data_IF_657474875150
#
_entry.id   IF_657474875150
#
_cell.length_a   1.000
_cell.length_b   1.000
_cell.length_c   1.000
_cell.angle_alpha   90.00
_cell.angle_beta   90.00
_cell.angle_gamma   90.00
#
_symmetry.space_group_name_H-M   'P 1'
#
loop_
_entity.id
_entity.type
_entity.pdbx_description
1 polymer ?
#
# COMPACT_ATOMS: atom_id res chain seq x y z
N UNK A 1 42.64 -12.34 -26.64
CA UNK A 1 43.96 -12.03 -27.20
C UNK A 1 44.52 -13.28 -27.11
N UNK A 2 45.10 -13.89 -25.83
CA UNK A 2 46.12 -14.62 -26.21
C UNK A 2 45.02 -15.96 -26.43
N UNK A 3 44.03 -16.64 -26.39
CA UNK A 3 43.24 -17.74 -26.15
C UNK A 3 43.15 -17.68 -27.91
N UNK A 4 42.90 -17.11 -28.55
CA UNK A 4 42.61 -16.64 -29.85
C UNK A 4 44.29 -16.52 -30.97
N UNK A 5 45.67 -16.43 -29.86
CA UNK A 5 46.66 -16.86 -30.88
C UNK A 5 47.00 -18.15 -30.91
N UNK A 6 46.22 -18.79 -29.62
CA UNK A 6 46.68 -20.54 -29.20
C UNK A 6 46.17 -21.40 -30.21
N UNK A 7 44.10 -20.55 -30.53
CA UNK A 7 43.28 -21.93 -31.29
C UNK A 7 43.88 -21.32 -32.83
N UNK A 8 45.23 -20.55 -33.05
CA UNK A 8 45.06 -19.84 -34.85
C UNK A 8 47.03 -21.16 -34.79
N UNK A 9 47.51 -21.62 -33.51
CA UNK A 9 48.72 -22.46 -33.77
C UNK A 9 48.17 -23.79 -33.40
N UNK A 10 47.38 -24.32 -33.07
CA UNK A 10 46.85 -25.81 -33.09
C UNK A 10 47.04 -26.22 -34.01
N UNK A 11 46.41 -25.54 -35.24
CA UNK A 11 46.65 -26.56 -36.76
C UNK A 11 47.86 -26.42 -37.20
N UNK A 12 48.06 -25.57 -37.33
CA UNK A 12 50.05 -25.20 -37.79
C UNK A 12 51.40 -26.12 -36.70
N UNK A 13 50.74 -26.00 -35.58
CA UNK A 13 52.22 -26.99 -34.58
C UNK A 13 51.63 -27.38 -33.50
N UNK A 14 51.03 -28.96 -33.33
CA UNK A 14 49.74 -29.07 -32.60
C UNK A 14 50.86 -29.53 -31.08
N UNK A 15 52.20 -29.56 -31.01
CA UNK A 15 53.03 -29.88 -29.88
C UNK A 15 53.06 -28.30 -29.35
N UNK A 16 53.55 -27.12 -29.76
CA UNK A 16 53.05 -26.06 -29.14
C UNK A 16 52.14 -25.46 -28.63
N UNK A 17 50.94 -25.77 -29.27
CA UNK A 17 49.68 -25.15 -28.94
C UNK A 17 49.01 -26.11 -27.77
N UNK A 18 49.64 -27.34 -27.88
CA UNK A 18 49.23 -27.81 -26.22
C UNK A 18 49.91 -27.58 -25.06
N UNK A 19 51.29 -27.22 -25.41
CA UNK A 19 51.81 -26.92 -23.92
C UNK A 19 51.26 -25.57 -23.65
N UNK A 20 51.22 -24.76 -25.03
CA UNK A 20 50.20 -23.41 -24.13
C UNK A 20 48.98 -23.46 -23.80
N UNK A 21 48.30 -24.18 -24.04
CA UNK A 21 47.25 -25.05 -23.87
C UNK A 21 47.23 -25.38 -22.34
N UNK A 22 48.09 -25.94 -21.94
CA UNK A 22 48.41 -26.43 -20.54
C UNK A 22 49.01 -25.28 -19.79
N UNK A 23 49.59 -24.76 -20.16
CA UNK A 23 50.15 -23.82 -19.12
C UNK A 23 48.54 -22.38 -19.06
N UNK A 24 47.88 -22.17 -19.79
CA UNK A 24 46.78 -21.11 -19.56
C UNK A 24 45.92 -22.17 -18.82
N UNK A 25 45.76 -23.32 -18.81
CA UNK A 25 44.84 -23.95 -17.93
C UNK A 25 45.31 -24.48 -16.73
N UNK A 26 46.52 -24.36 -16.47
CA UNK A 26 47.25 -24.43 -15.32
C UNK A 26 46.79 -22.89 -14.49
N UNK A 27 47.20 -22.05 -14.99
CA UNK A 27 47.03 -20.58 -14.44
C UNK A 27 45.31 -20.60 -14.00
N UNK A 28 44.66 -20.91 -15.22
CA UNK A 28 43.41 -20.11 -14.57
C UNK A 28 43.07 -21.47 -13.78
N UNK A 29 43.49 -22.57 -13.60
CA UNK A 29 43.06 -23.61 -12.19
C UNK A 29 43.66 -23.22 -10.77
N UNK A 30 45.05 -22.20 -10.96
CA UNK A 30 45.60 -22.18 -9.97
C UNK A 30 44.84 -20.38 -9.41
N UNK A 31 44.35 -19.39 -10.28
CA UNK A 31 44.33 -18.26 -10.07
C UNK A 31 42.69 -18.12 -9.69
N UNK A 32 41.94 -18.81 -10.36
CA UNK A 32 40.41 -18.82 -10.71
C UNK A 32 39.86 -20.22 -9.54
N UNK A 33 40.42 -21.48 -9.99
CA UNK A 33 39.57 -22.55 -9.58
C UNK A 33 39.43 -22.72 -8.47
N UNK A 34 39.56 -22.03 -7.25
CA UNK A 34 38.66 -21.48 -5.69
C UNK A 34 37.50 -20.52 -6.12
N UNK A 35 37.28 -19.65 -7.42
CA UNK A 35 36.28 -18.77 -7.27
C UNK A 35 34.98 -19.79 -8.16
N UNK A 36 36.15 -20.40 -9.25
CA UNK A 36 34.89 -21.55 -9.69
C UNK A 36 34.42 -22.73 -9.15
N UNK A 37 35.25 -23.49 -8.52
CA UNK A 37 34.61 -24.25 -7.52
C UNK A 37 33.20 -23.66 -6.52
N UNK A 38 33.66 -22.04 -5.99
CA UNK A 38 32.66 -21.80 -5.22
C UNK A 38 31.45 -21.15 -6.11
N UNK A 39 31.49 -20.78 -7.34
CA UNK A 39 30.27 -20.46 -8.02
C UNK A 39 29.87 -21.85 -8.20
N UNK A 40 30.78 -22.40 -8.72
CA UNK A 40 29.51 -23.88 -9.24
C UNK A 40 28.87 -24.42 -7.89
N UNK A 41 29.47 -24.08 -6.58
CA UNK A 41 28.63 -24.45 -5.52
C UNK A 41 27.42 -23.83 -5.30
N UNK A 42 27.72 -22.86 -5.51
CA UNK A 42 26.58 -21.57 -5.18
C UNK A 42 25.74 -21.05 -5.96
N UNK A 43 25.93 -21.66 -7.48
CA UNK A 43 25.04 -21.74 -8.93
C UNK A 43 23.47 -22.43 -8.69
N UNK A 44 23.44 -23.01 -7.89
CA UNK A 44 21.99 -23.74 -7.79
C UNK A 44 21.59 -22.46 -7.01
N UNK A 45 21.87 -21.97 -5.80
CA UNK A 45 21.11 -21.08 -5.01
C UNK A 45 20.87 -19.86 -5.80
N UNK A 46 22.29 -19.60 -6.44
CA UNK A 46 22.23 -18.52 -6.65
C UNK A 46 21.27 -17.68 -8.51
N UNK A 47 20.87 -19.20 -8.73
CA UNK A 47 20.11 -19.57 -9.72
C UNK A 47 18.94 -19.31 -9.30
N UNK A 48 18.08 -20.12 -8.61
CA UNK A 48 17.26 -20.44 -7.96
C UNK A 48 16.32 -18.52 -7.09
N UNK A 49 17.40 -18.34 -6.74
CA UNK A 49 17.70 -16.47 -6.45
C UNK A 49 16.74 -15.50 -7.57
N UNK A 50 17.80 -15.68 -9.07
CA UNK A 50 17.76 -15.21 -10.41
C UNK A 50 15.90 -15.31 -10.70
N UNK A 51 15.54 -16.83 -10.96
CA UNK A 51 14.40 -17.16 -11.58
C UNK A 51 13.67 -16.37 -10.47
N UNK A 52 13.45 -16.45 -8.84
CA UNK A 52 12.46 -16.21 -8.15
C UNK A 52 12.19 -14.33 -8.30
N UNK A 53 13.21 -13.79 -8.62
CA UNK A 53 13.68 -12.32 -9.17
C UNK A 53 12.76 -11.86 -10.42
N UNK A 54 12.95 -12.81 -11.23
CA UNK A 54 12.71 -12.81 -12.70
C UNK A 54 10.64 -12.66 -12.33
N UNK A 55 10.27 -13.48 -12.00
CA UNK A 55 9.20 -13.68 -11.98
C UNK A 55 8.63 -12.74 -10.95
N UNK A 56 8.87 -12.95 -9.47
CA UNK A 56 8.30 -11.70 -9.28
C UNK A 56 8.31 -9.94 -10.04
N UNK A 57 9.46 -9.81 -10.19
CA UNK A 57 9.40 -8.54 -11.38
C UNK A 57 8.79 -8.49 -12.63
N UNK A 58 8.45 -9.70 -13.20
CA UNK A 58 7.24 -9.75 -14.62
C UNK A 58 6.05 -10.33 -13.76
N UNK A 59 5.66 -10.44 -12.85
CA UNK A 59 4.65 -10.50 -12.16
C UNK A 59 3.91 -9.03 -11.52
N UNK A 60 4.80 -8.08 -11.06
CA UNK A 60 4.91 -6.76 -10.99
C UNK A 60 4.54 -6.02 -12.00
N UNK A 61 5.50 -6.26 -12.48
CA UNK A 61 5.59 -5.85 -14.06
C UNK A 61 4.66 -5.32 -14.64
N UNK A 62 3.24 -6.75 -14.75
CA UNK A 62 2.27 -7.17 -15.27
C UNK A 62 1.05 -6.73 -14.88
N UNK A 63 1.04 -6.77 -13.17
CA UNK A 63 -0.03 -5.90 -12.24
C UNK A 63 0.26 -4.41 -12.56
N UNK A 64 1.48 -4.30 -12.67
CA UNK A 64 0.97 -2.85 -12.89
C UNK A 64 1.00 -1.85 -14.33
N UNK A 65 1.50 -2.81 -14.89
CA UNK A 65 0.65 -2.37 -16.27
C UNK A 65 -0.59 -2.76 -16.71
N UNK A 66 -1.91 -3.72 -16.10
CA UNK A 66 -2.96 -3.34 -16.05
C UNK A 66 -3.30 -1.96 -15.30
N UNK A 67 -2.85 -1.36 -14.33
CA UNK A 67 -3.10 0.10 -14.02
C UNK A 67 -4.51 -0.34 -12.86
N UNK A 68 -4.80 -1.38 -12.79
CA UNK A 68 -6.05 -1.57 -11.67
C UNK A 68 -5.87 -0.57 -10.37
N UNK A 69 -6.80 0.05 -9.87
CA UNK A 69 -6.97 0.39 -8.77
C UNK A 69 -6.91 -0.68 -7.46
N UNK A 70 -6.76 0.08 -6.18
CA UNK A 70 -6.67 -0.77 -5.06
C UNK A 70 -7.85 -1.33 -4.85
N UNK A 71 -9.01 -0.59 -4.83
CA UNK A 71 -10.40 -1.27 -4.91
C UNK A 71 -11.04 -2.10 -5.52
N UNK A 72 -10.35 -2.16 -7.05
CA UNK A 72 -10.80 -3.28 -7.87
C UNK A 72 -9.97 -4.27 -8.08
N UNK A 73 -8.95 -4.35 -7.23
CA UNK A 73 -8.27 -5.70 -6.83
C UNK A 73 -8.79 -6.51 -5.46
N UNK A 74 -9.08 -5.45 -4.98
CA UNK A 74 -9.76 -6.03 -3.20
C UNK A 74 -11.39 -6.45 -3.65
N UNK A 75 -12.44 -5.59 -5.05
CA UNK A 75 -13.60 -6.04 -5.38
C UNK A 75 -13.28 -8.04 -6.19
N UNK A 76 -12.32 -7.79 -6.51
CA UNK A 76 -11.75 -9.41 -7.78
C UNK A 76 -11.75 -10.10 -6.34
N UNK A 77 -11.04 -9.83 -4.62
CA UNK A 77 -11.01 -11.02 -3.99
C UNK A 77 -12.16 -11.19 -3.59
N UNK A 78 -13.46 -10.15 -2.68
CA UNK A 78 -14.44 -9.74 -2.08
C UNK A 78 -15.06 -10.87 -3.17
N UNK A 79 -15.68 -10.73 -4.31
CA UNK A 79 -16.33 -12.15 -5.53
C UNK A 79 -15.99 -12.91 -4.95
N UNK A 80 -14.91 -13.76 -5.09
CA UNK A 80 -14.44 -14.86 -4.86
C UNK A 80 -14.36 -15.72 -3.48
N UNK A 81 -14.37 -14.52 -2.14
CA UNK A 81 -14.49 -15.21 -1.23
C UNK A 81 -15.46 -14.42 0.02
N UNK A 82 -16.57 -14.10 -0.64
CA UNK A 82 -17.68 -13.80 -0.08
C UNK A 82 -18.18 -14.05 1.22
N UNK A 83 -18.41 -15.21 1.99
CA UNK A 83 -18.68 -15.94 2.89
C UNK A 83 -17.21 -15.81 4.29
N UNK A 84 -16.40 -16.02 3.30
CA UNK A 84 -15.12 -15.97 4.38
C UNK A 84 -14.72 -14.65 5.06
N UNK A 85 -14.31 -15.07 6.23
CA UNK A 85 -14.06 -13.64 7.60
C UNK A 85 -13.15 -12.79 6.62
N UNK A 86 -13.58 -11.70 6.62
CA UNK A 86 -12.58 -10.89 6.14
C UNK A 86 -11.65 -9.98 7.30
N UNK A 87 -12.57 -9.82 8.52
CA UNK A 87 -12.04 -8.88 9.25
C UNK A 87 -12.70 -9.24 10.92
N UNK A 88 -11.55 -9.24 11.84
CA UNK A 88 -12.28 -9.21 13.34
C UNK A 88 -11.65 -8.41 13.65
N UNK A 89 -12.29 -7.68 14.80
CA UNK A 89 -12.43 -7.13 15.39
C UNK A 89 -12.71 -7.32 16.89
N UNK A 90 -11.13 -7.30 17.58
CA UNK A 90 -10.81 -7.96 18.84
C UNK A 90 -11.41 -7.09 20.61
N UNK A 91 -11.47 -5.96 20.19
CA UNK A 91 -12.29 -5.02 21.06
C UNK A 91 -13.79 -5.29 20.97
N UNK A 92 -14.46 -5.54 20.08
CA UNK A 92 -15.96 -5.67 20.31
C UNK A 92 -15.90 -7.27 20.04
N UNK A 93 -15.11 -8.19 19.92
CA UNK A 93 -15.52 -9.59 19.36
C UNK A 93 -16.22 -9.75 18.15
N UNK A 94 -16.47 -8.54 17.30
CA UNK A 94 -17.38 -8.46 16.09
C UNK A 94 -15.77 -9.73 14.72
N UNK A 95 -17.21 -10.24 13.93
CA UNK A 95 -16.68 -10.69 12.90
C UNK A 95 -17.43 -10.19 11.48
N UNK A 96 -16.59 -9.73 10.82
CA UNK A 96 -17.14 -9.71 9.42
C UNK A 96 -16.69 -10.55 8.31
N UNK A 97 -17.42 -11.10 7.29
CA UNK A 97 -17.51 -11.59 5.94
C UNK A 97 -16.52 -10.62 4.62
N UNK A 98 -16.05 -11.30 3.93
CA UNK A 98 -15.80 -10.19 2.65
C UNK A 98 -16.78 -9.75 2.26
N UNK A 99 -18.28 -10.11 2.27
CA UNK A 99 -19.60 -9.79 1.84
C UNK A 99 -20.21 -8.21 2.65
N UNK A 100 -20.00 -8.66 4.24
CA UNK A 100 -20.45 -7.93 5.17
C UNK A 100 -19.01 -6.48 5.42
N UNK A 101 -18.19 -6.61 5.38
CA UNK A 101 -16.73 -5.86 5.30
C UNK A 101 -17.13 -4.87 4.10
N UNK A 102 -17.47 -5.48 2.83
CA UNK A 102 -17.42 -4.29 1.83
C UNK A 102 -18.74 -3.51 1.76
N UNK A 103 -19.50 -4.36 2.36
CA UNK A 103 -21.07 -3.17 2.57
C UNK A 103 -20.63 -2.13 2.88
N UNK A 104 -20.06 -2.48 4.44
CA UNK A 104 -19.75 -1.46 5.30
C UNK A 104 -18.70 -0.91 4.66
N UNK A 105 -17.73 -0.86 4.14
CA UNK A 105 -16.80 0.00 3.06
C UNK A 105 -17.91 0.88 2.23
N UNK A 106 -18.89 0.53 1.30
CA UNK A 106 -19.88 0.81 0.37
C UNK A 106 -20.41 2.35 1.24
N UNK A 107 -20.81 1.98 2.22
CA UNK A 107 -22.08 3.10 3.64
C UNK A 107 -20.65 4.03 3.34
N UNK A 108 -19.63 4.09 3.53
CA UNK A 108 -18.24 4.76 3.80
C UNK A 108 -18.02 6.03 2.25
N UNK A 109 -18.71 5.80 1.04
CA UNK A 109 -18.50 5.38 0.40
C UNK A 109 -19.40 6.61 -0.35
N UNK A 110 -20.12 5.77 -0.13
CA UNK A 110 -21.97 6.58 -0.40
C UNK A 110 -21.80 7.92 0.54
N UNK A 111 -21.75 7.85 1.67
CA UNK A 111 -21.61 9.35 2.57
C UNK A 111 -20.58 10.35 1.92
N UNK A 112 -19.45 10.08 1.45
CA UNK A 112 -18.55 11.09 1.18
C UNK A 112 -19.05 11.18 -0.44
N UNK A 113 -19.58 10.33 -1.36
CA UNK A 113 -20.11 10.39 -2.65
C UNK A 113 -21.34 11.41 -2.40
N UNK A 114 -22.10 11.11 -1.99
CA UNK A 114 -23.20 12.17 -1.28
C UNK A 114 -22.91 13.80 -0.57
N UNK A 115 -21.73 13.09 -0.33
CA UNK A 115 -20.94 14.81 0.10
C UNK A 115 -20.26 15.65 -1.37
N UNK A 116 -19.83 14.85 -2.53
CA UNK A 116 -19.64 15.16 -3.29
C UNK A 116 -17.74 15.21 -3.68
N UNK A 117 -17.88 14.45 -3.02
CA UNK A 117 -16.02 13.62 -2.84
C UNK A 117 -16.14 13.43 -4.31
N UNK A 118 -14.89 13.89 -4.70
CA UNK A 118 -14.25 13.19 -5.63
C UNK A 118 -12.51 13.27 -5.61
N UNK A 119 -12.60 12.20 -7.09
CA UNK A 119 -10.85 11.55 -7.32
C UNK A 119 -9.98 12.67 -6.93
N UNK A 120 -9.19 12.36 -5.90
CA UNK A 120 -7.62 13.27 -5.55
C UNK A 120 -8.47 14.21 -4.29
N UNK A 121 -9.54 14.08 -3.45
CA UNK A 121 -9.99 14.89 -2.21
C UNK A 121 -9.04 13.79 -1.35
N UNK A 122 -8.87 14.67 -0.52
CA UNK A 122 -7.85 14.32 1.30
C UNK A 122 -8.81 14.10 1.44
N UNK A 123 -9.38 13.00 2.95
CA UNK A 123 -9.64 12.59 4.24
C UNK A 123 -8.66 12.37 4.89
N UNK A 124 -8.44 12.98 5.75
CA UNK A 124 -7.48 12.20 6.85
C UNK A 124 -8.35 11.37 8.11
N UNK A 125 -7.61 10.42 8.35
CA UNK A 125 -7.99 8.81 9.18
C UNK A 125 -7.13 9.18 10.32
N UNK A 126 -7.87 9.77 11.85
CA UNK A 126 -6.91 10.32 13.04
C UNK A 126 -7.55 9.39 13.87
N UNK A 127 -7.66 8.39 13.79
CA UNK A 127 -7.65 6.91 14.80
C UNK A 127 -7.38 5.97 14.65
N UNK A 128 -7.68 4.86 15.76
CA UNK A 128 -6.97 3.68 16.29
C UNK A 128 -7.15 2.68 14.79
N UNK A 129 -6.30 1.80 14.72
CA UNK A 129 -6.28 0.53 14.13
C UNK A 129 -7.76 -0.68 14.51
N UNK A 130 -8.78 -0.22 14.09
CA UNK A 130 -9.95 -0.76 13.94
C UNK A 130 -10.49 -1.85 12.42
N UNK A 131 -11.63 -2.01 12.54
CA UNK A 131 -12.57 -2.21 11.45
C UNK A 131 -12.99 -1.15 10.43
N UNK A 132 -13.23 -0.21 11.42
CA UNK A 132 -13.91 1.01 10.69
C UNK A 132 -12.71 1.93 10.04
N UNK A 133 -11.06 2.11 10.49
CA UNK A 133 -10.08 2.46 10.17
C UNK A 133 -10.05 1.74 8.33
N UNK A 134 -9.98 0.43 8.11
CA UNK A 134 -10.12 -0.37 6.91
C UNK A 134 -11.06 0.10 6.29
N UNK A 135 -12.67 0.04 6.80
CA UNK A 135 -13.59 0.14 5.91
C UNK A 135 -14.08 1.63 5.25
N UNK A 136 -13.26 2.87 6.12
CA UNK A 136 -12.84 3.91 5.99
C UNK A 136 -11.87 4.05 4.49
N UNK A 137 -10.68 3.38 4.56
CA UNK A 137 -9.92 3.66 3.98
C UNK A 137 -10.63 2.83 2.55
N UNK A 138 -10.97 1.72 2.26
CA UNK A 138 -11.08 0.99 0.99
C UNK A 138 -12.75 1.80 0.63
N UNK A 139 -13.26 2.36 1.42
CA UNK A 139 -14.76 3.21 1.17
C UNK A 139 -14.70 3.97 0.29
N UNK A 140 -13.07 5.36 0.31
CA UNK A 140 -12.44 6.11 0.05
C UNK A 140 -11.98 5.99 -1.24
N UNK A 141 -11.32 4.81 -1.05
CA UNK A 141 -10.34 4.54 -2.31
C UNK A 141 -11.77 3.98 -3.76
N UNK A 142 -12.61 3.52 -3.27
CA UNK A 142 -13.77 3.42 -4.04
C UNK A 142 -13.94 4.61 -4.74
N UNK A 143 -13.92 6.00 -4.03
CA UNK A 143 -14.31 6.76 -4.86
C UNK A 143 -12.63 7.67 -5.55
N UNK A 144 -11.96 7.11 -5.51
CA UNK A 144 -10.70 7.75 -6.04
C UNK A 144 -10.33 8.65 -5.06
N UNK A 145 -10.20 8.76 -3.97
CA UNK A 145 -10.15 9.78 -2.81
C UNK A 145 -9.25 9.24 -1.96
N UNK A 146 -7.98 10.03 -1.57
CA UNK A 146 -6.70 10.16 -0.63
C UNK A 146 -6.97 9.87 0.53
N UNK A 147 -6.85 8.88 1.16
CA UNK A 147 -6.53 8.89 2.80
C UNK A 147 -5.02 9.14 3.05
N UNK A 148 -5.58 10.46 3.87
CA UNK A 148 -4.34 10.64 4.71
C UNK A 148 -4.09 9.48 6.31
N UNK A 149 -3.22 9.00 6.64
CA UNK A 149 -3.15 7.85 8.01
C UNK A 149 -2.46 8.74 8.59
N UNK A 150 -2.92 9.20 10.05
CA UNK A 150 -2.67 10.51 10.95
C UNK A 150 -2.08 9.48 12.34
N UNK A 151 -1.22 9.06 12.66
CA UNK A 151 -0.69 8.37 13.75
C UNK A 151 -1.69 8.77 15.12
N UNK A 152 -2.44 8.05 15.82
CA UNK A 152 -2.66 8.23 16.84
C UNK A 152 -2.14 8.96 18.20
N UNK A 153 -0.29 8.21 18.05
CA UNK A 153 -0.05 9.08 19.60
C UNK A 153 0.56 9.80 19.21
N UNK A 154 0.16 10.77 17.83
CA UNK A 154 0.89 11.91 17.55
C UNK A 154 -0.10 13.52 18.38
N UNK A 155 0.17 14.10 19.18
CA UNK A 155 -0.51 15.46 19.61
C UNK A 155 0.03 16.63 19.36
N UNK A 156 -1.01 18.13 20.09
CA UNK A 156 -0.42 19.36 20.15
C UNK A 156 -0.19 19.74 18.63
N UNK A 157 1.25 20.40 18.84
CA UNK A 157 1.90 20.67 17.41
C UNK A 157 1.99 20.10 16.22
N UNK A 158 2.99 18.94 16.53
CA UNK A 158 2.56 17.72 15.80
C UNK A 158 1.53 17.36 14.99
N UNK A 159 0.54 16.80 15.59
CA UNK A 159 -0.88 16.70 15.36
C UNK A 159 -1.49 17.71 14.33
N UNK A 160 -1.52 18.45 14.58
CA UNK A 160 -1.81 20.27 13.57
C UNK A 160 -0.52 20.22 12.04
N UNK A 161 0.30 20.38 12.62
CA UNK A 161 1.19 19.78 11.42
C UNK A 161 1.39 18.73 10.68
N UNK A 162 0.45 17.56 10.85
CA UNK A 162 0.55 16.27 9.84
C UNK A 162 -1.22 16.57 9.38
N UNK A 163 -1.83 17.19 10.22
CA UNK A 163 -3.23 17.62 9.61
C UNK A 163 -3.03 18.75 8.46
N UNK A 164 -2.53 19.96 8.63
CA UNK A 164 -2.55 20.69 8.22
C UNK A 164 -1.89 20.37 6.41
N UNK A 165 -0.14 19.84 6.71
CA UNK A 165 0.10 19.33 5.64
C UNK A 165 -0.94 18.42 4.46
N UNK A 166 -1.72 17.65 5.14
CA UNK A 166 -1.95 17.40 4.34
C UNK A 166 -3.21 17.20 3.29
N UNK A 167 -3.40 18.30 4.14
CA UNK A 167 -4.62 19.11 2.69
C UNK A 167 -6.41 19.00 3.07
N UNK A 168 -6.27 17.85 4.07
CA UNK A 168 -7.28 17.07 4.35
C UNK A 168 -8.90 18.56 3.63
N UNK A 169 -10.09 17.84 3.37
CA UNK A 169 -11.29 18.65 3.66
C UNK A 169 -12.05 17.73 4.83
N UNK A 170 -11.83 16.83 5.26
CA UNK A 170 -12.54 15.97 6.20
C UNK A 170 -11.46 15.17 7.04
N UNK A 171 -11.81 15.29 8.46
CA UNK A 171 -11.16 14.13 9.38
C UNK A 171 -12.05 13.53 10.49
N UNK A 172 -11.72 12.07 9.85
CA UNK A 172 -12.68 11.24 10.80
C UNK A 172 -11.52 10.71 11.81
N UNK A 173 -12.15 10.80 13.36
CA UNK A 173 -11.44 10.73 14.14
C UNK A 173 -12.37 9.55 14.98
N UNK A 174 -11.60 8.95 16.00
CA UNK A 174 -12.63 7.75 17.00
C UNK A 174 -13.75 8.90 18.34
N UNK A 175 -13.96 8.55 18.98
CA UNK A 175 -14.72 9.27 20.25
C UNK A 175 -13.50 9.30 21.42
N UNK A 176 -12.64 8.39 21.40
CA UNK A 176 -11.30 8.30 22.35
C UNK A 176 -10.22 9.49 21.73
N UNK A 177 -9.74 9.63 20.63
CA UNK A 177 -9.01 10.67 20.16
C UNK A 177 -9.58 11.98 20.25
N UNK A 178 -10.85 12.26 19.96
CA UNK A 178 -11.70 13.36 19.77
C UNK A 178 -10.91 14.52 20.79
N UNK A 179 -10.87 14.32 22.05
CA UNK A 179 -10.44 15.20 22.85
C UNK A 179 -9.28 15.75 22.85
N UNK A 180 -7.77 14.50 22.11
CA UNK A 180 -6.50 15.72 21.49
C UNK A 180 -7.03 16.15 20.62
N UNK A 181 -7.84 16.03 19.69
CA UNK A 181 -8.05 16.96 18.76
C UNK A 181 -8.44 18.39 18.65
N UNK A 182 -9.50 18.28 20.05
CA UNK A 182 -9.97 19.50 20.47
C UNK A 182 -8.97 20.47 21.33
N UNK A 183 -8.36 19.69 22.43
CA UNK A 183 -7.04 20.29 22.64
C UNK A 183 -6.01 21.11 21.78
N UNK A 184 -5.93 20.45 20.76
CA UNK A 184 -5.38 21.06 19.88
C UNK A 184 -5.79 22.19 19.09
N UNK A 185 -7.30 22.41 18.68
CA UNK A 185 -7.85 23.18 17.95
C UNK A 185 -8.27 24.28 19.41
N UNK A 186 -8.31 24.23 20.35
CA UNK A 186 -8.02 24.84 21.81
C UNK A 186 -6.76 25.82 21.78
N UNK A 187 -5.95 25.39 21.97
CA UNK A 187 -4.62 25.99 21.48
C UNK A 187 -4.33 26.72 20.17
N UNK A 188 -5.01 27.11 19.58
CA UNK A 188 -4.81 27.73 18.15
C UNK A 188 -4.21 26.94 17.33
N UNK A 189 -3.94 25.77 17.38
CA UNK A 189 -2.72 24.93 17.25
C UNK A 189 -2.80 24.38 15.51
N UNK A 190 -4.56 24.12 15.54
CA UNK A 190 -4.77 23.59 14.28
C UNK A 190 -6.24 24.69 13.90
N UNK A 191 -6.48 25.09 12.67
CA UNK A 191 -7.58 25.97 12.13
C UNK A 191 -7.81 24.96 11.27
N UNK A 192 -9.46 24.77 12.02
CA UNK A 192 -10.50 23.98 11.06
C UNK A 192 -11.63 24.96 9.93
N UNK A 193 -10.39 25.67 9.26
CA UNK A 193 -11.14 26.36 8.32
C UNK A 193 -11.36 25.69 6.45
N UNK A 194 -12.94 25.30 7.18
CA UNK A 194 -13.90 24.29 6.13
C UNK A 194 -13.12 22.95 5.93
N UNK A 195 -13.28 22.31 7.36
CA UNK A 195 -12.69 20.94 7.32
C UNK A 195 -13.54 20.49 8.54
N UNK A 196 -14.53 19.57 7.67
CA UNK A 196 -15.63 18.45 8.29
C UNK A 196 -14.78 17.78 9.03
N UNK A 197 -15.19 17.68 10.83
CA UNK A 197 -14.78 16.65 11.25
C UNK A 197 -15.93 15.60 11.88
N UNK A 198 -15.59 13.97 11.41
CA UNK A 198 -16.20 13.29 11.52
C UNK A 198 -15.99 12.37 12.82
N UNK A 199 -16.91 12.06 13.59
CA UNK A 199 -16.34 11.32 14.98
C UNK A 199 -17.47 9.89 15.03
N UNK A 200 -16.52 9.15 14.54
CA UNK A 200 -17.26 7.56 15.15
C UNK A 200 -17.73 7.33 16.24
N UNK A 201 -18.42 7.42 16.65
CA UNK A 201 -18.45 7.35 17.97
C UNK A 201 -19.91 9.10 18.78
N UNK A 202 -19.88 9.10 19.92
CA UNK A 202 -20.79 10.66 20.23
C UNK A 202 -19.40 11.43 19.99
N UNK A 203 -19.70 12.96 19.70
CA UNK A 203 -19.24 13.85 19.92
C UNK A 203 -18.96 14.48 21.15
N UNK A 204 -18.36 14.83 21.22
CA UNK A 204 -17.81 15.62 22.30
C UNK A 204 -19.14 16.78 22.55
N UNK A 205 -19.40 17.32 23.72
CA UNK A 205 -20.46 18.29 23.84
C UNK A 205 -20.40 19.67 23.70
N UNK A 206 -21.53 20.36 22.77
CA UNK A 206 -20.65 21.86 22.40
C UNK A 206 -19.46 22.10 21.59
N UNK A 207 -19.55 20.94 20.83
CA UNK A 207 -18.99 20.96 19.51
C UNK A 207 -19.53 20.70 18.12
N UNK A 208 -19.41 21.64 17.01
CA UNK A 208 -19.39 21.36 15.76
C UNK A 208 -19.44 19.58 14.85
N UNK A 209 -18.84 18.83 15.98
CA UNK A 209 -18.31 17.98 15.14
C UNK A 209 -19.70 16.64 15.45
N UNK A 210 -19.47 15.84 13.71
CA UNK A 210 -20.67 15.24 13.63
C UNK A 210 -20.53 13.94 13.78
N UNK A 211 -21.93 13.26 14.57
CA UNK A 211 -21.92 12.30 14.71
C UNK A 211 -21.77 10.97 13.09
N UNK A 212 -20.40 10.14 13.19
CA UNK A 212 -20.48 9.66 11.80
C UNK A 212 -20.86 8.68 11.93
N UNK A 213 -21.02 7.66 13.19
CA UNK A 213 -21.48 6.63 13.12
C UNK A 213 -23.12 6.22 12.61
N UNK A 214 -23.95 7.15 13.27
CA UNK A 214 -25.40 7.23 13.29
C UNK A 214 -25.34 7.90 11.25
N UNK A 215 -24.91 8.59 11.24
CA UNK A 215 -24.60 8.67 9.72
C UNK A 215 -24.48 7.83 8.50
N UNK A 216 -23.55 6.93 8.81
CA UNK A 216 -22.75 5.53 8.07
C UNK A 216 -24.36 4.89 8.00
N UNK A 217 -25.05 4.51 9.43
CA UNK A 217 -26.34 3.63 9.22
C UNK A 217 -27.08 4.06 8.22
N UNK A 218 -27.36 5.17 7.98
CA UNK A 218 -28.42 5.67 6.89
C UNK A 218 -27.97 5.55 5.54
N UNK A 219 -26.71 4.93 5.37
CA UNK A 219 -26.14 5.07 3.72
C UNK A 219 -25.96 3.44 3.38
N UNK A 220 -26.60 3.70 1.94
CA UNK A 220 -26.56 2.46 1.04
C UNK A 220 -25.32 1.80 1.14
N UNK A 221 -25.78 0.45 1.12
CA UNK A 221 -24.98 -1.55 0.98
C UNK A 221 -24.29 -1.44 -0.09
N UNK A 222 -24.79 -0.67 -1.44
CA UNK A 222 -24.64 -0.78 -2.60
C UNK A 222 -23.49 -0.33 -2.95
N UNK A 223 -22.88 -0.81 -4.36
CA UNK A 223 -21.82 -0.40 -4.55
C UNK A 223 -21.62 1.57 -5.54
N UNK A 224 -21.04 2.30 -5.07
CA UNK A 224 -20.88 3.63 -5.37
C UNK A 224 -21.24 3.94 -6.66
N UNK A 225 -22.04 4.60 -7.24
CA UNK A 225 -21.55 4.78 -8.79
C UNK A 225 -20.15 5.41 -8.82
N UNK A 226 -19.62 4.79 -9.74
CA UNK A 226 -17.78 5.35 -9.61
C UNK A 226 -18.65 6.32 -10.98
N UNK A 227 -17.99 7.47 -10.82
CA UNK A 227 -18.14 8.33 -11.55
C UNK A 227 -17.00 9.07 -12.73
N UNK A 228 -15.89 8.86 -11.68
CA UNK A 228 -14.36 9.15 -12.26
C UNK A 228 -13.50 7.73 -12.34
N UNK A 229 -12.69 7.87 -13.50
CA UNK A 229 -12.06 6.44 -14.05
C UNK A 229 -10.73 7.01 -13.10
N UNK A 230 -10.61 5.90 -12.41
CA UNK A 230 -9.41 5.42 -11.32
C UNK A 230 -8.33 4.52 -11.58
N UNK A 231 -7.31 5.00 -11.49
CA UNK A 231 -6.19 3.88 -12.24
C UNK A 231 -4.89 3.72 -11.09
N UNK A 232 -4.43 2.56 -11.22
CA UNK A 232 -3.20 2.25 -9.97
C UNK A 232 -2.77 3.53 -9.67
N UNK A 233 -1.70 4.26 -10.85
CA UNK A 233 -1.33 5.75 -10.73
C UNK A 233 -1.84 6.78 -9.83
N UNK A 234 -3.45 6.85 -9.58
CA UNK A 234 -3.75 7.81 -8.92
C UNK A 234 -3.40 7.76 -7.51
N UNK A 235 -3.68 9.23 -7.09
CA UNK A 235 -3.08 9.40 -5.57
C UNK A 235 -3.59 8.68 -4.58
N UNK A 236 -5.05 8.39 -4.99
CA UNK A 236 -5.68 7.60 -4.07
C UNK A 236 -5.28 6.25 -3.35
N UNK A 237 -4.55 5.68 -4.39
CA UNK A 237 -3.78 4.59 -3.66
C UNK A 237 -2.36 4.89 -3.30
N UNK A 238 -2.27 5.60 -3.07
CA UNK A 238 -0.93 6.14 -1.88
C UNK A 238 -1.84 6.30 -0.49
N UNK A 239 -0.69 5.50 0.39
CA UNK A 239 -1.17 6.17 1.84
C UNK A 239 -0.17 7.43 1.75
N UNK A 240 -0.71 8.81 2.22
CA UNK A 240 -0.09 9.29 2.33
C UNK A 240 0.05 9.21 4.09
N UNK A 241 1.79 8.77 4.02
CA UNK A 241 1.72 8.85 5.56
C UNK A 241 3.04 10.02 5.90
N UNK A 242 2.40 10.59 6.77
CA UNK A 242 3.02 12.03 7.34
C UNK A 242 3.69 12.17 8.97
#
# INVERSE_FOLDING_TARGET
MLLTLVLALLPSNPGIGSVLLALISGYIYKDYGDFIYRSYLTLHRDLSGLYLIIIIKTHLWLALRRNRPLHEIFLGVVEKNLNKIAMIDIETSRTLTFKEFNQHCNRYANYFQNKNYRKGDVVALYMENSVEFVAAWMGLAKLGCVTSWINSNLKREQLSHCIETSKAKAIITSETLQNVLLDAISEELLKLSNVDVLVLGNPASGTEFHNFRKSLEDQDILEPKTKDDTDFRSHSNYCLTF
#
